data_IF_500617603945
#
_entry.id   IF_500617603945
#
_cell.length_a   1.000
_cell.length_b   1.000
_cell.length_c   1.000
_cell.angle_alpha   90.00
_cell.angle_beta   90.00
_cell.angle_gamma   90.00
#
_symmetry.space_group_name_H-M   'P 1'
#
loop_
_entity.id
_entity.type
_entity.pdbx_description
1 polymer ?
#
# COMPACT_ATOMS: atom_id res chain seq x y z
N UNK A 1 -9.36 -33.33 19.17
CA UNK A 1 -8.40 -32.65 18.43
C UNK A 1 -9.60 -31.83 18.32
N UNK A 2 -9.63 -30.19 18.44
CA UNK A 2 -10.74 -29.09 18.48
C UNK A 2 -10.38 -28.18 18.00
N UNK A 3 -10.94 -27.91 16.78
CA UNK A 3 -10.91 -26.83 16.04
C UNK A 3 -10.38 -25.40 16.42
N UNK A 4 -9.70 -24.74 15.93
CA UNK A 4 -9.38 -22.74 15.74
C UNK A 4 -9.21 -22.73 14.38
N UNK A 5 -10.74 -23.07 13.94
CA UNK A 5 -11.02 -21.72 12.72
C UNK A 5 -10.85 -20.55 13.49
N UNK A 6 -9.97 -19.49 13.54
CA UNK A 6 -9.91 -18.12 13.50
C UNK A 6 -10.51 -17.91 12.53
N UNK A 7 -12.45 -17.18 12.88
CA UNK A 7 -13.18 -16.28 12.19
C UNK A 7 -12.54 -15.03 12.55
N UNK A 8 -11.90 -14.96 11.07
CA UNK A 8 -11.25 -13.66 10.59
C UNK A 8 -12.61 -12.74 10.39
N UNK A 9 -13.01 -11.86 11.11
CA UNK A 9 -13.35 -10.97 11.86
C UNK A 9 -13.85 -10.34 10.07
N UNK A 10 -14.76 -10.31 9.49
CA UNK A 10 -14.74 -9.31 8.10
C UNK A 10 -15.05 -8.32 8.71
N UNK A 11 -14.40 -6.97 9.37
CA UNK A 11 -14.24 -5.46 9.71
C UNK A 11 -13.95 -5.51 8.32
N UNK A 12 -14.91 -4.86 7.41
CA UNK A 12 -14.65 -4.19 6.31
C UNK A 12 -13.98 -3.17 6.66
N UNK A 13 -13.04 -3.03 6.62
CA UNK A 13 -11.98 -1.51 6.45
C UNK A 13 -12.35 -0.59 5.10
N UNK A 14 -12.75 0.67 5.46
CA UNK A 14 -12.74 1.41 4.52
C UNK A 14 -11.44 0.65 3.47
N UNK A 15 -12.20 1.27 2.55
CA UNK A 15 -11.02 0.73 0.91
C UNK A 15 -10.79 -0.98 0.26
N UNK A 16 -11.28 -1.92 1.95
CA UNK A 16 -11.49 -3.53 1.41
C UNK A 16 -11.48 -3.72 -0.08
N UNK A 17 -10.22 -4.06 -0.58
CA UNK A 17 -10.46 -4.83 -2.10
C UNK A 17 -10.71 -6.38 -1.76
N UNK A 18 -10.88 -7.12 -2.60
CA UNK A 18 -10.86 -8.98 -2.56
C UNK A 18 -9.22 -8.71 -3.34
N UNK A 19 -8.87 -9.57 -2.30
CA UNK A 19 -7.27 -10.33 -2.84
C UNK A 19 -7.81 -10.88 -4.20
N UNK A 20 -8.24 -11.89 -4.67
CA UNK A 20 -8.27 -12.27 -5.87
C UNK A 20 -8.20 -11.40 -7.74
N UNK A 21 -9.00 -10.10 -7.00
CA UNK A 21 -9.05 -9.38 -8.03
C UNK A 21 -8.14 -8.53 -8.14
N UNK A 22 -7.15 -8.10 -6.84
CA UNK A 22 -5.97 -7.28 -6.98
C UNK A 22 -4.20 -8.31 -7.38
N UNK A 23 -4.54 -9.54 -7.15
CA UNK A 23 -3.38 -10.06 -8.04
C UNK A 23 -4.15 -10.23 -9.40
N UNK A 24 -5.45 -10.27 -9.80
CA UNK A 24 -5.17 -10.35 -11.43
C UNK A 24 -4.68 -9.03 -12.04
N UNK A 25 -4.72 -8.20 -11.04
CA UNK A 25 -4.28 -6.71 -11.76
C UNK A 25 -2.78 -6.57 -11.10
N UNK A 26 -1.97 -7.37 -10.42
CA UNK A 26 -0.77 -7.07 -10.06
C UNK A 26 0.17 -8.34 -10.54
N UNK A 27 1.42 -8.18 -10.69
CA UNK A 27 2.62 -9.60 -10.33
C UNK A 27 2.30 -10.07 -8.94
N UNK A 28 1.40 -9.92 -8.31
CA UNK A 28 1.44 -10.89 -6.79
C UNK A 28 0.65 -11.69 -6.57
N UNK A 29 0.61 -13.45 -5.95
CA UNK A 29 0.20 -14.13 -5.90
C UNK A 29 -1.38 -14.24 -4.80
N UNK A 30 -2.95 -14.70 -4.90
CA UNK A 30 -3.74 -14.03 -4.26
C UNK A 30 -2.96 -14.11 -2.75
N UNK A 31 -1.92 -15.39 -2.23
CA UNK A 31 -1.40 -14.89 -0.88
C UNK A 31 -0.14 -14.22 -0.64
N UNK A 32 0.15 -13.43 -1.83
CA UNK A 32 0.86 -12.78 -1.44
C UNK A 32 0.53 -11.27 -1.29
N UNK A 33 -0.96 -10.97 -1.80
CA UNK A 33 -1.33 -9.86 -1.84
C UNK A 33 -2.14 -10.13 0.16
N UNK A 34 -2.64 -11.08 0.52
CA UNK A 34 -2.86 -11.71 2.20
C UNK A 34 -2.24 -11.27 3.03
N UNK A 35 -0.66 -11.51 2.46
CA UNK A 35 0.22 -11.12 3.32
C UNK A 35 0.70 -9.44 3.14
N UNK A 36 0.51 -9.21 2.03
CA UNK A 36 0.47 -7.50 2.09
C UNK A 36 -0.85 -6.91 2.62
N UNK A 37 -1.91 -7.90 2.70
CA UNK A 37 -3.03 -6.73 3.67
C UNK A 37 -2.79 -7.07 4.98
N UNK A 38 -1.45 -8.08 5.63
CA UNK A 38 -1.12 -8.03 7.35
C UNK A 38 -0.23 -6.94 7.51
N UNK A 39 0.74 -6.77 5.90
CA UNK A 39 1.49 -5.81 6.36
C UNK A 39 0.92 -3.92 6.21
N UNK A 40 -0.36 -4.20 5.26
CA UNK A 40 -1.30 -2.76 5.33
C UNK A 40 -2.13 -2.09 7.12
N UNK A 41 -2.71 -3.39 7.45
CA UNK A 41 -3.15 -2.82 8.41
C UNK A 41 -2.09 -2.81 9.86
N UNK A 42 -0.86 -3.03 9.61
CA UNK A 42 -0.10 -2.54 10.91
C UNK A 42 0.58 -1.44 10.46
N UNK A 43 0.60 -0.60 9.25
CA UNK A 43 0.40 0.65 8.86
C UNK A 43 -0.73 1.55 9.44
N UNK A 44 -1.80 1.01 8.59
CA UNK A 44 -2.99 1.87 9.14
C UNK A 44 -3.49 2.01 9.82
N UNK A 45 -3.06 1.55 11.14
CA UNK A 45 -3.43 1.91 12.22
C UNK A 45 -2.04 1.77 13.23
N UNK A 46 -1.43 2.71 12.83
CA UNK A 46 -0.25 3.04 13.92
C UNK A 46 -0.05 4.18 14.28
N UNK A 47 -0.96 5.16 13.98
CA UNK A 47 -1.22 6.53 14.00
C UNK A 47 -2.95 6.50 14.28
N UNK A 48 -3.73 6.27 13.34
CA UNK A 48 -4.73 6.37 13.36
C UNK A 48 -5.56 4.98 12.81
N UNK A 49 -6.93 4.58 14.02
CA UNK A 49 -7.23 3.31 13.95
C UNK A 49 -8.33 3.20 12.82
N UNK A 50 -8.03 3.56 11.75
CA UNK A 50 -9.65 3.80 10.72
C UNK A 50 -9.06 2.70 9.39
N UNK A 51 -8.07 2.29 9.19
CA UNK A 51 -7.74 1.34 8.33
C UNK A 51 -7.23 2.04 6.68
N UNK A 52 -6.79 3.43 6.90
CA UNK A 52 -6.18 3.97 5.84
C UNK A 52 -5.07 4.31 6.26
N UNK A 53 -4.10 4.49 5.21
CA UNK A 53 -2.90 4.68 5.75
C UNK A 53 -2.61 6.18 5.16
N UNK A 54 -2.62 7.21 6.23
CA UNK A 54 -2.49 8.42 6.51
C UNK A 54 -0.59 9.27 6.27
N UNK A 55 -0.32 10.33 5.60
CA UNK A 55 0.80 10.74 5.20
C UNK A 55 1.89 10.42 7.10
N UNK A 56 1.39 10.78 7.69
CA UNK A 56 2.53 10.49 8.81
C UNK A 56 2.43 9.22 8.81
N UNK A 57 1.27 8.20 8.89
CA UNK A 57 1.88 6.56 9.26
C UNK A 57 2.69 5.87 7.93
N UNK A 58 2.68 6.67 6.79
CA UNK A 58 3.21 6.33 5.89
C UNK A 58 4.94 6.30 5.97
N UNK A 59 5.19 8.10 6.69
CA UNK A 59 6.32 8.96 6.75
C UNK A 59 7.31 8.13 8.44
N UNK A 60 6.45 7.50 9.28
CA UNK A 60 6.60 6.44 10.40
C UNK A 60 7.53 5.12 9.96
N UNK A 61 6.37 4.81 9.06
CA UNK A 61 6.99 3.57 8.41
C UNK A 61 8.19 3.43 7.89
N UNK A 62 8.61 4.47 7.07
CA UNK A 62 9.70 4.72 6.30
C UNK A 62 10.96 5.16 6.84
N UNK A 63 10.88 6.33 7.98
CA UNK A 63 11.60 6.62 8.33
C UNK A 63 11.97 6.62 10.03
N UNK A 64 11.02 5.53 10.34
CA UNK A 64 10.82 5.45 12.12
C UNK A 64 10.89 6.66 13.23
N UNK A 65 10.28 7.57 12.20
CA UNK A 65 9.98 9.35 12.23
C UNK A 65 9.56 10.06 11.93
N UNK A 66 7.74 10.24 12.80
CA UNK A 66 7.37 10.85 12.12
C UNK A 66 7.36 12.62 11.84
N UNK A 67 8.17 13.09 12.61
CA UNK A 67 8.56 14.41 11.75
C UNK A 67 9.63 14.74 11.22
N UNK A 68 10.03 13.72 10.60
CA UNK A 68 11.25 13.90 9.74
C UNK A 68 10.17 14.41 8.43
N UNK A 69 10.79 15.64 7.71
CA UNK A 69 10.18 16.36 6.54
C UNK A 69 10.87 15.75 5.51
N UNK A 70 10.47 14.61 4.66
CA UNK A 70 11.38 14.30 3.25
C UNK A 70 10.42 14.01 2.18
N UNK A 71 11.09 15.00 1.38
CA UNK A 71 10.40 15.61 0.37
C UNK A 71 10.67 14.31 -0.81
N UNK A 72 11.17 13.09 -0.27
CA UNK A 72 10.65 11.97 -1.35
C UNK A 72 9.79 11.14 -0.72
N UNK A 73 10.00 11.11 0.38
CA UNK A 73 8.35 10.40 1.29
C UNK A 73 6.99 11.18 0.86
N UNK A 74 7.10 12.81 0.61
CA UNK A 74 5.76 13.24 -0.04
C UNK A 74 5.87 12.20 -1.43
N UNK A 75 6.46 12.51 -1.87
CA UNK A 75 6.74 12.39 -3.99
C UNK A 75 5.82 10.66 -3.83
N UNK A 76 6.56 9.53 -2.83
CA UNK A 76 6.45 8.58 -2.96
C UNK A 76 4.68 8.00 -2.08
N UNK A 77 4.50 9.20 -1.58
CA UNK A 77 2.92 9.09 -1.07
C UNK A 77 2.23 9.10 -1.93
N UNK A 78 2.48 10.58 -2.72
CA UNK A 78 1.76 10.74 -3.93
C UNK A 78 1.71 9.90 -4.78
N UNK A 79 2.72 9.15 -4.81
CA UNK A 79 2.51 7.89 -6.21
C UNK A 79 1.66 7.05 -5.31
N UNK A 80 1.29 6.90 -4.21
CA UNK A 80 0.64 5.65 -3.85
C UNK A 80 -0.84 6.21 -4.03
N UNK A 81 -0.95 7.18 -3.43
CA UNK A 81 -2.52 8.29 -3.55
C UNK A 81 -2.95 8.30 -5.01
N UNK A 82 -3.56 7.59 -5.84
CA UNK A 82 -3.82 7.69 -6.82
C UNK A 82 -5.20 8.62 -6.88
N UNK A 83 -6.08 8.16 -5.77
CA UNK A 83 -7.02 8.71 -5.72
C UNK A 83 -7.30 10.37 -5.04
N UNK A 84 -5.59 10.54 -4.88
CA UNK A 84 -5.71 12.38 -4.46
C UNK A 84 -6.51 13.04 -3.31
N UNK A 85 -6.78 11.78 -2.23
CA UNK A 85 -7.67 11.92 -1.89
C UNK A 85 -6.87 12.07 -0.18
N UNK A 86 -6.12 11.98 -0.04
CA UNK A 86 -4.74 12.20 0.84
C UNK A 86 -4.36 11.32 1.96
N UNK A 87 -4.80 9.76 1.58
CA UNK A 87 -4.83 8.93 2.09
C UNK A 87 -4.56 7.35 1.01
N UNK A 88 -4.04 6.84 1.94
CA UNK A 88 -3.70 5.15 0.72
C UNK A 88 -4.62 4.20 1.29
N UNK A 89 -5.80 3.57 0.49
CA UNK A 89 -6.37 2.76 0.45
C UNK A 89 -5.68 1.30 0.16
N UNK A 90 -6.04 -0.10 0.58
CA UNK A 90 -5.14 -1.27 0.07
C UNK A 90 -5.44 -1.15 -0.80
N UNK A 91 -5.88 -1.45 -1.62
CA UNK A 91 -5.86 -1.63 -3.30
C UNK A 91 -4.73 -0.43 -4.44
N UNK A 92 -5.07 0.77 -3.72
CA UNK A 92 -3.65 1.71 -3.89
C UNK A 92 -2.46 1.03 -3.44
N UNK A 93 -2.18 0.80 -2.34
CA UNK A 93 -0.94 0.31 -1.92
C UNK A 93 -0.61 -0.87 -2.67
N UNK A 94 -1.44 -2.07 -2.54
CA UNK A 94 -1.08 -3.07 -3.71
C UNK A 94 -0.52 -2.86 -5.05
N UNK A 95 -1.55 -2.30 -5.89
CA UNK A 95 -1.21 -1.38 -6.89
C UNK A 95 0.39 -1.22 -7.12
N UNK A 96 0.29 0.09 -6.43
CA UNK A 96 1.68 0.74 -6.35
C UNK A 96 3.20 -0.16 -6.09
N UNK A 97 2.70 -1.14 -5.19
CA UNK A 97 3.84 -2.28 -4.86
C UNK A 97 4.02 -2.74 -6.20
N UNK A 98 3.54 -3.82 -6.77
CA UNK A 98 3.35 -4.08 -7.94
C UNK A 98 3.89 -3.82 -8.89
N UNK A 99 4.57 -2.41 -9.51
CA UNK A 99 5.81 -1.75 -10.23
C UNK A 99 6.84 -2.38 -9.40
N UNK A 100 7.15 -1.97 -8.19
CA UNK A 100 8.49 -2.31 -7.46
C UNK A 100 8.44 -4.10 -7.52
N UNK A 101 7.78 -4.83 -8.16
CA UNK A 101 7.91 -6.31 -8.23
C UNK A 101 9.20 -6.73 -9.02
N UNK A 102 9.63 -7.99 -8.75
CA UNK A 102 11.10 -8.37 -10.01
C UNK A 102 10.40 -8.45 -11.19
N UNK A 103 9.33 -9.35 -10.92
CA UNK A 103 8.72 -9.53 -12.64
C UNK A 103 7.47 -8.52 -12.82
N UNK A 104 7.66 -7.52 -12.51
CA UNK A 104 6.40 -6.47 -13.53
C UNK A 104 7.50 -5.71 -14.34
N UNK A 105 6.45 -5.89 -15.53
CA UNK A 105 7.30 -5.46 -16.82
C UNK A 105 8.09 -4.15 -16.58
N UNK A 106 8.90 -4.00 -17.57
CA UNK A 106 10.12 -3.31 -17.47
C UNK A 106 9.06 -1.55 -18.02
N UNK A 107 8.25 -1.75 -18.59
CA UNK A 107 7.61 -0.55 -19.05
C UNK A 107 6.87 -0.14 -17.91
N UNK A 108 6.08 -0.58 -17.09
CA UNK A 108 5.66 0.04 -15.91
C UNK A 108 6.59 0.38 -15.05
N UNK A 109 7.55 -0.31 -14.75
CA UNK A 109 8.77 0.05 -14.18
C UNK A 109 9.42 1.64 -14.61
N UNK A 110 9.42 1.59 -16.06
CA UNK A 110 9.92 2.75 -17.13
C UNK A 110 9.11 3.80 -16.77
N UNK A 111 7.68 3.62 -16.53
CA UNK A 111 6.58 4.69 -16.90
C UNK A 111 6.66 5.18 -15.15
N UNK A 112 6.71 4.43 -13.96
CA UNK A 112 6.66 4.90 -12.85
C UNK A 112 7.99 5.78 -12.48
N UNK A 113 9.46 5.56 -12.60
CA UNK A 113 10.19 6.00 -12.67
C UNK A 113 10.37 7.45 -13.40
N UNK A 114 9.56 7.61 -14.55
CA UNK A 114 9.24 8.61 -15.16
C UNK A 114 8.55 9.95 -14.96
N UNK A 115 7.36 9.01 -13.73
CA UNK A 115 6.36 9.69 -13.44
C UNK A 115 6.94 10.40 -11.93
N UNK A 116 7.67 9.62 -11.12
CA UNK A 116 8.21 10.12 -10.05
C UNK A 116 9.13 10.95 -10.74
N UNK A 117 9.82 11.38 -11.58
CA UNK A 117 10.96 12.32 -12.22
C UNK A 117 10.16 13.94 -12.45
N UNK A 118 9.23 13.50 -13.13
CA UNK A 118 8.22 14.80 -13.68
C UNK A 118 8.01 15.24 -12.36
N UNK A 119 7.50 14.86 -11.42
CA UNK A 119 7.16 15.40 -9.62
C UNK A 119 8.39 15.83 -9.02
N UNK A 120 8.99 15.76 -9.60
CA UNK A 120 10.73 16.41 -9.29
C UNK A 120 11.20 17.28 -9.89
N UNK A 121 10.87 18.25 -10.74
CA UNK A 121 10.48 19.53 -11.70
C UNK A 121 9.81 20.26 -11.40
#
# INVERSE_FOLDING_TARGET
>A
MGCFCSTSKNVKTPGYEDPTILASETPFTVSEVEALYELFLKLSNSIIEDGLIHKEEFQLALFRNENEKNLFADRIFDLFDVKRNGVIEFGEFVRSLGVFHPNAALEDKIACKIRFILKLT
#
